data_IF_293528472081
#
_entry.id   IF_293528472081
#
_cell.length_a   1.000
_cell.length_b   1.000
_cell.length_c   1.000
_cell.angle_alpha   90.00
_cell.angle_beta   90.00
_cell.angle_gamma   90.00
#
_symmetry.space_group_name_H-M   'P 1'
#
loop_
_entity.id
_entity.type
_entity.pdbx_description
1 polymer ?
#
# COMPACT_ATOMS: atom_id res chain seq x y z
N UNK A 1 -0.71 -2.01 30.64
CA UNK A 1 -1.00 -2.33 29.08
C UNK A 1 -0.54 -0.65 28.75
N UNK A 2 0.81 -0.44 27.57
CA UNK A 2 1.64 0.46 27.84
C UNK A 2 0.69 0.87 26.44
N UNK A 3 0.66 2.46 26.50
CA UNK A 3 0.35 3.58 26.10
C UNK A 3 1.03 3.16 24.12
N UNK A 4 2.09 2.78 24.15
CA UNK A 4 2.95 2.51 22.83
C UNK A 4 2.17 1.39 22.04
N UNK A 5 0.76 -0.17 22.69
CA UNK A 5 0.68 -0.51 21.70
C UNK A 5 -0.77 0.15 21.03
N UNK A 6 -1.05 0.79 22.02
CA UNK A 6 -2.57 1.36 21.32
C UNK A 6 -2.22 2.50 20.29
N UNK A 7 -1.52 3.35 20.72
CA UNK A 7 -1.16 4.45 19.50
C UNK A 7 -0.46 3.33 17.69
N UNK A 8 0.25 2.40 17.73
CA UNK A 8 0.26 2.02 17.10
C UNK A 8 -0.21 1.24 16.34
N UNK A 9 -1.65 0.65 16.82
CA UNK A 9 -2.96 0.06 16.38
C UNK A 9 -3.43 0.83 15.99
N UNK A 10 -3.90 2.10 16.70
CA UNK A 10 -4.74 3.33 15.64
C UNK A 10 -3.62 3.37 14.88
N UNK A 11 -2.50 3.95 14.75
CA UNK A 11 -1.88 4.28 13.10
C UNK A 11 -2.03 3.49 12.02
N UNK A 12 -1.85 1.92 12.71
CA UNK A 12 -1.96 0.49 11.30
C UNK A 12 -3.27 0.89 11.10
N UNK A 13 -4.51 0.86 12.04
CA UNK A 13 -5.38 0.91 11.32
C UNK A 13 -6.12 2.52 10.29
N UNK A 14 -5.74 3.39 10.95
CA UNK A 14 -5.43 4.75 10.21
C UNK A 14 -5.06 4.45 8.64
N UNK A 15 -3.88 4.30 8.58
CA UNK A 15 -2.75 3.55 7.45
C UNK A 15 -3.91 2.71 6.59
N UNK A 16 -4.34 1.53 7.29
CA UNK A 16 -4.83 0.38 6.32
C UNK A 16 -6.15 0.68 5.95
N UNK A 17 -6.54 1.59 6.09
CA UNK A 17 -8.08 2.63 5.53
C UNK A 17 -7.91 3.42 4.88
N UNK A 18 -6.80 4.35 4.93
CA UNK A 18 -5.97 5.21 3.36
C UNK A 18 -5.46 4.15 2.40
N UNK A 19 -5.27 3.20 2.71
CA UNK A 19 -4.65 2.14 1.54
C UNK A 19 -5.77 1.44 1.24
N UNK A 20 -6.55 1.23 1.89
CA UNK A 20 -8.13 0.61 1.35
C UNK A 20 -9.07 1.79 0.25
N UNK A 21 -8.66 2.75 0.41
CA UNK A 21 -9.26 4.13 0.09
C UNK A 21 -8.76 4.88 -1.65
N UNK A 22 -6.73 3.96 -1.52
CA UNK A 22 -6.42 4.52 -2.59
C UNK A 22 -6.77 3.70 -4.12
N UNK A 23 -7.06 4.24 -4.36
CA UNK A 23 -6.71 4.12 -6.61
C UNK A 23 -5.53 4.11 -6.85
N UNK A 24 -4.82 3.21 -7.69
CA UNK A 24 -3.73 3.27 -8.46
C UNK A 24 -4.44 2.66 -9.83
N UNK A 25 -3.91 3.79 -11.03
CA UNK A 25 -4.32 3.75 -12.29
C UNK A 25 -2.83 2.96 -12.52
N UNK A 26 -2.64 1.79 -13.69
CA UNK A 26 -1.51 1.47 -14.21
C UNK A 26 -1.25 2.50 -15.26
N UNK A 27 0.08 2.63 -15.35
CA UNK A 27 0.46 3.58 -15.91
C UNK A 27 0.88 3.17 -17.66
N UNK A 28 0.90 1.41 -17.80
CA UNK A 28 1.16 1.06 -19.04
C UNK A 28 0.18 1.13 -19.56
N UNK A 29 -1.13 0.51 -18.85
CA UNK A 29 -2.43 -0.43 -19.46
C UNK A 29 -3.89 0.48 -19.38
N UNK A 30 -3.47 1.70 -18.28
CA UNK A 30 -4.77 2.11 -17.79
C UNK A 30 -5.97 0.96 -17.23
N UNK A 31 -5.13 0.21 -16.42
CA UNK A 31 -6.19 -0.24 -15.73
C UNK A 31 -6.12 0.46 -14.40
N UNK A 32 -7.26 0.52 -13.58
CA UNK A 32 -7.42 1.15 -12.53
C UNK A 32 -8.36 0.43 -11.88
N UNK A 33 -7.63 0.08 -9.92
CA UNK A 33 -8.38 -0.53 -8.91
C UNK A 33 -7.89 0.04 -7.88
N UNK A 34 -8.24 0.06 -6.74
CA UNK A 34 -7.82 -0.14 -5.52
C UNK A 34 -6.62 -1.23 -5.19
N UNK A 35 -5.81 0.15 -4.43
CA UNK A 35 -4.06 -0.49 -4.09
C UNK A 35 -4.37 -2.12 -3.13
N UNK A 36 -5.45 -2.28 -1.57
CA UNK A 36 -5.59 -3.03 -0.92
C UNK A 36 -7.24 -3.76 -1.88
N UNK A 37 -7.29 -5.30 -1.78
CA UNK A 37 -8.22 -5.60 -2.33
C UNK A 37 -8.59 -5.82 -3.43
N UNK A 38 -7.89 -5.94 -4.38
CA UNK A 38 -8.10 -5.76 -6.13
C UNK A 38 -7.09 -6.93 -6.85
N UNK A 39 -7.30 -6.69 -7.86
CA UNK A 39 -6.31 -7.56 -8.62
C UNK A 39 -4.90 -7.55 -8.66
N UNK A 40 -4.93 -6.45 -8.27
CA UNK A 40 -3.30 -5.97 -8.19
C UNK A 40 -2.55 -6.85 -7.45
N UNK A 41 -1.23 -7.62 -7.92
CA UNK A 41 -0.33 -8.80 -7.14
C UNK A 41 0.29 -7.31 -6.23
N UNK A 42 0.39 -7.78 -5.41
CA UNK A 42 0.95 -6.58 -4.15
C UNK A 42 1.90 -7.28 -3.37
N UNK A 43 3.16 -6.79 -3.38
CA UNK A 43 4.51 -7.06 -2.41
C UNK A 43 4.77 -6.10 -1.86
N UNK A 44 4.55 -6.06 0.00
CA UNK A 44 5.18 -5.42 0.30
C UNK A 44 6.36 -5.04 1.20
N UNK A 45 7.20 -4.57 0.63
CA UNK A 45 8.76 -4.45 1.09
C UNK A 45 9.17 -3.20 2.25
N UNK A 46 9.05 -3.78 3.40
CA UNK A 46 8.97 -3.24 4.67
C UNK A 46 10.55 -2.78 4.67
N UNK A 47 11.09 -1.45 3.62
CA UNK A 47 12.45 -1.12 3.32
C UNK A 47 12.60 -0.76 5.06
N UNK A 48 14.05 -1.01 5.62
CA UNK A 48 14.10 -0.35 7.02
C UNK A 48 14.55 1.27 7.69
N UNK A 49 14.09 2.31 6.24
CA UNK A 49 14.18 3.31 6.55
C UNK A 49 12.81 3.48 7.51
N UNK A 50 13.39 4.46 8.41
CA UNK A 50 12.16 4.88 9.50
C UNK A 50 10.87 5.59 8.82
N UNK A 51 10.15 5.42 8.94
CA UNK A 51 8.85 5.76 8.66
C UNK A 51 8.58 6.19 7.17
N UNK A 52 9.22 4.63 6.12
CA UNK A 52 8.41 4.61 5.34
C UNK A 52 8.12 3.28 4.31
N UNK A 53 7.03 3.01 4.30
CA UNK A 53 6.57 1.48 3.58
C UNK A 53 6.50 1.87 1.99
N UNK A 54 7.07 0.54 0.91
CA UNK A 54 7.12 0.57 -0.42
C UNK A 54 6.26 -0.56 -0.39
N UNK A 55 5.06 -0.44 -1.37
CA UNK A 55 4.52 -1.35 -1.96
C UNK A 55 4.62 -1.44 -3.25
N UNK A 56 4.90 -2.56 -3.82
CA UNK A 56 5.02 -2.80 -5.43
C UNK A 56 3.90 -3.73 -5.47
N UNK A 57 3.32 -3.00 -6.83
CA UNK A 57 1.83 -3.08 -7.25
C UNK A 57 2.31 -3.87 -8.65
N UNK A 58 1.76 -5.15 -8.93
CA UNK A 58 2.18 -5.87 -10.47
C UNK A 58 1.12 -5.66 -10.77
N UNK A 59 0.57 -5.15 -12.12
CA UNK A 59 -1.02 -5.24 -13.29
C UNK A 59 -1.48 -6.14 -13.38
N UNK A 60 -2.24 -6.89 -13.05
CA UNK A 60 -2.74 -8.27 -13.83
C UNK A 60 -3.05 -8.58 -15.24
N UNK A 61 -3.08 -6.89 -15.61
CA UNK A 61 -3.31 -7.21 -17.33
C UNK A 61 -1.91 -7.30 -18.45
N UNK A 62 -1.13 -6.55 -17.87
CA UNK A 62 0.62 -6.01 -18.66
C UNK A 62 1.41 -6.38 -17.59
N UNK A 63 1.30 -6.93 -16.60
CA UNK A 63 2.44 -7.35 -15.59
C UNK A 63 3.57 -6.19 -15.60
N UNK A 64 2.62 -4.86 -15.72
CA UNK A 64 4.08 -4.06 -15.42
C UNK A 64 3.55 -3.80 -14.15
N UNK A 65 5.10 -2.72 -12.97
CA UNK A 65 5.39 -2.84 -12.19
C UNK A 65 5.02 -1.71 -11.80
N UNK A 66 4.62 -1.26 -10.41
CA UNK A 66 4.15 0.04 -10.08
C UNK A 66 4.33 0.67 -8.59
N UNK A 67 5.49 1.20 -8.31
CA UNK A 67 5.53 1.21 -6.74
C UNK A 67 4.39 2.77 -5.92
N UNK A 68 4.28 2.26 -4.83
CA UNK A 68 3.55 3.46 -4.42
C UNK A 68 4.60 3.39 -2.95
N UNK A 69 5.09 4.32 -2.86
CA UNK A 69 5.48 4.72 -0.90
C UNK A 69 4.26 5.54 -0.55
N UNK A 70 4.47 5.19 0.78
CA UNK A 70 3.61 5.73 1.69
C UNK A 70 4.40 5.93 3.27
N UNK A 71 4.38 7.26 3.44
CA UNK A 71 4.93 7.82 4.47
C UNK A 71 4.40 7.92 6.01
N UNK A 72 4.75 7.45 7.18
CA UNK A 72 3.89 6.83 8.17
C UNK A 72 4.34 7.95 9.25
#
# INVERSE_FOLDING_TARGET
MSRFTEQHENGVRAFTERLEHKQKTCSSCEFEDSVLHSEWKTHVETTPKPGHIRYELTCPDCDSTEIVEIDI
#
